data_IF_945624728121
#
_entry.id   IF_945624728121
#
_cell.length_a   1.000
_cell.length_b   1.000
_cell.length_c   1.000
_cell.angle_alpha   90.00
_cell.angle_beta   90.00
_cell.angle_gamma   90.00
#
_symmetry.space_group_name_H-M   'P 1'
#
loop_
_entity.id
_entity.type
_entity.pdbx_description
1 polymer ?
#
# COMPACT_ATOMS: atom_id res chain seq x y z
N UNK A 1 15.44 16.71 48.87
CA UNK A 1 14.63 16.99 47.56
C UNK A 1 14.92 16.15 46.65
N UNK A 2 15.96 15.50 46.20
CA UNK A 2 16.24 14.44 44.91
C UNK A 2 15.57 13.39 45.02
N UNK A 3 15.10 12.62 46.24
CA UNK A 3 14.57 11.78 46.35
C UNK A 3 13.11 11.30 45.66
N UNK A 4 12.37 12.77 45.24
CA UNK A 4 11.14 12.55 44.23
C UNK A 4 11.15 12.93 43.56
N UNK A 5 12.36 13.17 42.91
CA UNK A 5 12.37 13.50 41.44
C UNK A 5 12.15 12.62 40.44
N UNK A 6 12.45 10.97 40.89
CA UNK A 6 12.13 10.19 39.75
C UNK A 6 10.54 9.33 39.61
N UNK A 7 9.82 10.15 41.08
CA UNK A 7 8.65 9.75 41.29
C UNK A 7 7.57 11.05 40.51
N UNK A 8 8.37 12.40 40.33
CA UNK A 8 7.72 13.55 39.72
C UNK A 8 8.17 12.94 37.71
N UNK A 9 9.17 12.30 37.66
CA UNK A 9 9.58 12.00 36.24
C UNK A 9 8.19 11.13 35.59
N UNK A 10 8.05 9.95 36.22
CA UNK A 10 7.09 9.18 36.60
C UNK A 10 5.62 9.23 36.08
N UNK A 11 5.28 10.52 37.45
CA UNK A 11 4.42 10.92 37.12
C UNK A 11 3.93 11.68 35.70
N UNK A 12 5.02 13.11 35.49
CA UNK A 12 4.99 13.21 33.83
C UNK A 12 4.99 12.46 32.46
N UNK A 13 5.46 10.80 33.03
CA UNK A 13 5.26 10.14 31.86
C UNK A 13 3.98 8.99 31.77
N UNK A 14 3.33 9.25 32.99
CA UNK A 14 1.70 9.03 33.36
C UNK A 14 1.13 10.30 32.20
N UNK A 15 0.80 11.32 32.41
CA UNK A 15 0.34 12.56 31.73
C UNK A 15 0.24 12.53 30.52
N UNK A 16 1.65 12.36 30.49
CA UNK A 16 2.16 12.45 28.63
C UNK A 16 1.19 10.79 28.05
N UNK A 17 1.25 9.69 28.63
CA UNK A 17 0.81 8.46 27.85
C UNK A 17 -1.17 9.38 28.00
N UNK A 18 -1.58 9.87 28.78
CA UNK A 18 -3.10 10.14 28.76
C UNK A 18 -3.32 11.09 27.53
N UNK A 19 -1.98 12.09 27.32
CA UNK A 19 -1.76 13.15 26.24
C UNK A 19 -2.39 12.51 25.00
N UNK A 20 -1.48 11.60 24.77
CA UNK A 20 -1.35 10.54 23.71
C UNK A 20 -2.34 9.40 23.23
N UNK A 21 -3.00 9.14 24.19
CA UNK A 21 -4.40 8.22 23.83
C UNK A 21 -5.14 9.29 23.48
N UNK A 22 -5.63 10.55 24.11
CA UNK A 22 -6.23 11.33 23.24
C UNK A 22 -5.89 11.67 21.98
N UNK A 23 -5.26 12.49 21.26
CA UNK A 23 -4.53 12.47 20.05
C UNK A 23 -4.85 10.99 19.03
N UNK A 24 -4.57 9.83 20.37
CA UNK A 24 -4.95 8.33 19.22
C UNK A 24 -6.33 7.90 19.01
N UNK A 25 -7.29 8.50 19.98
CA UNK A 25 -8.29 8.35 19.97
C UNK A 25 -9.43 9.30 18.95
N UNK A 26 -9.16 10.57 18.63
CA UNK A 26 -9.38 11.71 17.72
C UNK A 26 -8.66 11.22 16.13
N UNK A 27 -7.00 10.37 16.07
CA UNK A 27 -7.15 9.75 14.80
C UNK A 27 -7.47 8.86 14.56
N UNK A 28 -8.17 7.92 15.18
CA UNK A 28 -8.70 6.66 15.06
C UNK A 28 -10.07 6.81 14.43
N UNK A 29 -10.97 7.61 15.11
CA UNK A 29 -12.06 8.15 15.26
C UNK A 29 -12.26 9.01 13.93
N UNK A 30 -11.19 9.83 13.83
CA UNK A 30 -11.36 10.57 12.15
C UNK A 30 -11.61 9.80 10.89
N UNK A 31 -10.58 8.39 11.25
CA UNK A 31 -10.20 7.70 10.04
C UNK A 31 -11.26 5.93 10.00
N UNK A 32 -12.10 6.05 11.41
CA UNK A 32 -13.50 5.31 11.11
C UNK A 32 -14.62 5.96 10.64
N UNK A 33 -14.86 7.66 11.11
CA UNK A 33 -15.89 8.57 10.23
C UNK A 33 -15.60 8.09 8.56
N UNK A 34 -14.41 8.42 7.99
CA UNK A 34 -14.00 8.81 7.14
C UNK A 34 -14.12 7.23 5.76
N UNK A 35 -13.94 5.96 6.86
CA UNK A 35 -14.02 4.78 6.25
C UNK A 35 -15.83 4.56 6.18
N UNK A 36 -16.71 5.01 7.19
CA UNK A 36 -17.51 4.25 7.28
C UNK A 36 -18.50 5.43 6.30
N UNK A 37 -18.12 5.93 6.03
CA UNK A 37 -19.13 7.38 5.03
C UNK A 37 -19.07 6.57 3.69
N UNK A 38 -20.35 6.52 2.86
CA UNK A 38 -20.28 6.38 1.47
C UNK A 38 -19.36 6.67 0.69
N UNK A 39 -18.69 5.62 -0.65
CA UNK A 39 -18.06 5.37 -1.26
C UNK A 39 -18.31 6.92 -2.57
N UNK A 40 -17.21 7.88 -3.24
CA UNK A 40 -17.35 8.75 -3.88
C UNK A 40 -17.49 8.08 -4.75
N UNK A 41 -17.47 8.44 -6.23
CA UNK A 41 -17.02 8.26 -7.90
C UNK A 41 -15.57 9.43 -7.62
N UNK A 42 -14.74 8.70 -8.11
CA UNK A 42 -13.16 9.00 -8.21
C UNK A 42 -13.03 10.27 -8.89
N UNK A 43 -14.05 10.46 -10.33
CA UNK A 43 -13.82 11.46 -11.29
C UNK A 43 -14.41 12.50 -10.37
N UNK A 44 -15.54 12.79 -9.55
CA UNK A 44 -15.69 14.10 -8.79
C UNK A 44 -15.01 14.30 -8.22
N UNK A 45 -13.94 14.15 -7.74
CA UNK A 45 -12.74 13.63 -6.64
C UNK A 45 -11.26 14.58 -7.72
N UNK A 46 -10.97 14.29 -8.73
CA UNK A 46 -10.09 14.45 -9.61
C UNK A 46 -9.96 16.16 -10.23
N UNK A 47 -10.86 17.07 -10.30
CA UNK A 47 -11.54 18.03 -10.67
C UNK A 47 -10.68 19.37 -9.15
N UNK A 48 -10.39 18.99 -8.62
CA UNK A 48 -9.80 20.21 -7.67
C UNK A 48 -9.12 20.01 -6.27
N UNK A 49 -9.24 18.72 -6.31
CA UNK A 49 -8.56 18.72 -4.45
C UNK A 49 -7.15 18.13 -4.46
N UNK A 50 -6.93 18.57 -3.29
CA UNK A 50 -5.57 18.14 -2.67
C UNK A 50 -5.72 16.59 -2.35
N UNK A 51 -4.96 15.57 -2.58
CA UNK A 51 -5.26 13.80 -1.98
C UNK A 51 -5.10 13.93 -0.85
N UNK A 52 -4.62 14.83 0.24
CA UNK A 52 -4.02 14.71 1.06
C UNK A 52 -5.45 14.96 2.12
N UNK A 53 -6.12 16.01 1.46
CA UNK A 53 -7.77 16.35 2.24
C UNK A 53 -8.48 15.21 2.12
N UNK A 54 -8.23 14.30 1.35
CA UNK A 54 -9.06 12.79 0.67
C UNK A 54 -8.30 11.43 1.57
N UNK A 55 -7.84 11.60 1.76
CA UNK A 55 -7.03 10.44 3.31
C UNK A 55 -8.21 9.54 3.88
N UNK A 56 -8.13 8.40 3.74
CA UNK A 56 -8.63 7.69 4.16
C UNK A 56 -10.69 7.91 3.83
N UNK A 57 -10.76 8.65 2.68
CA UNK A 57 -11.82 8.19 2.06
C UNK A 57 -11.98 6.93 1.19
N UNK A 58 -13.51 6.99 1.14
CA UNK A 58 -13.51 5.44 0.36
C UNK A 58 -14.18 5.84 -1.32
N UNK A 59 -13.20 5.60 -1.68
CA UNK A 59 -13.88 5.91 -3.23
C UNK A 59 -14.07 5.07 -4.41
N UNK A 60 -14.72 4.79 -5.51
CA UNK A 60 -14.77 4.14 -6.78
C UNK A 60 -14.20 5.09 -8.06
N UNK A 61 -13.32 3.62 -7.97
CA UNK A 61 -12.80 4.27 -10.02
C UNK A 61 -13.06 2.52 -10.79
N UNK A 62 -13.25 2.96 -11.86
CA UNK A 62 -13.48 1.86 -12.90
C UNK A 62 -12.09 2.77 -14.20
N UNK A 63 -11.65 1.47 -14.55
CA UNK A 63 -10.26 1.03 -15.75
C UNK A 63 -10.19 0.23 -16.25
N UNK A 64 -8.80 -0.05 -16.97
CA UNK A 64 -8.15 -1.06 -17.01
C UNK A 64 -6.73 -0.62 -16.25
N UNK A 65 -6.37 -1.87 -16.12
CA UNK A 65 -4.96 -2.03 -15.26
C UNK A 65 -3.96 -2.08 -16.21
N UNK A 66 -2.69 -1.45 -16.27
CA UNK A 66 -1.59 -1.45 -17.29
C UNK A 66 -0.62 -2.15 -16.54
N UNK A 67 -0.62 -4.24 -16.44
CA UNK A 67 -0.71 -4.64 -15.72
C UNK A 67 1.46 -4.83 -16.03
N UNK A 68 1.81 -4.25 -17.02
CA UNK A 68 3.19 -4.30 -17.65
C UNK A 68 4.09 -3.02 -16.78
N UNK A 69 3.39 -1.75 -15.78
CA UNK A 69 3.50 -1.11 -15.09
C UNK A 69 3.14 -1.52 -13.53
N UNK A 70 2.96 -2.42 -13.41
CA UNK A 70 3.09 -3.03 -12.00
C UNK A 70 4.38 -3.28 -10.76
N UNK A 71 4.14 -2.60 -9.95
CA UNK A 71 5.10 -2.61 -9.14
C UNK A 71 4.96 -3.23 -7.71
N UNK A 72 6.69 -4.08 -7.63
CA UNK A 72 6.14 -5.05 -6.58
C UNK A 72 6.69 -4.39 -5.16
N UNK A 73 6.15 -3.81 -3.75
CA UNK A 73 6.71 -3.68 -2.53
C UNK A 73 6.56 -4.28 -1.84
N UNK A 74 7.72 -4.79 -0.99
CA UNK A 74 7.98 -5.86 -0.04
C UNK A 74 9.48 -6.25 0.18
N UNK A 75 9.80 -7.00 1.13
CA UNK A 75 9.03 -7.99 1.83
C UNK A 75 8.11 -7.74 2.31
N UNK A 76 6.78 -8.29 2.22
CA UNK A 76 5.60 -8.32 3.14
C UNK A 76 4.99 -9.70 3.57
N UNK A 77 5.20 -9.54 5.02
CA UNK A 77 4.64 -11.00 5.91
C UNK A 77 3.31 -10.68 5.73
N UNK A 78 2.65 -12.68 5.95
CA UNK A 78 1.46 -12.25 6.04
C UNK A 78 1.13 -13.79 6.89
N UNK A 79 0.13 -13.60 7.74
CA UNK A 79 -0.20 -14.98 7.90
C UNK A 79 -1.19 -15.51 6.86
N UNK A 80 -0.79 -16.82 6.47
CA UNK A 80 -1.92 -17.88 5.91
C UNK A 80 -2.16 -18.91 6.40
N UNK A 81 -3.54 -19.59 7.36
CA UNK A 81 -4.11 -20.32 7.48
C UNK A 81 -2.65 -20.61 8.28
N UNK A 82 -2.08 -19.97 10.17
CA UNK A 82 -1.37 -19.96 10.15
C UNK A 82 0.14 -20.08 10.42
N UNK A 83 0.85 -20.39 8.96
CA UNK A 83 1.85 -20.00 8.57
C UNK A 83 2.26 -18.68 7.84
N UNK A 84 3.74 -18.30 8.25
CA UNK A 84 3.55 -16.87 8.24
C UNK A 84 4.18 -17.14 6.57
N UNK A 85 3.59 -16.38 5.57
CA UNK A 85 4.62 -16.59 4.02
C UNK A 85 5.31 -15.01 3.97
N UNK A 86 5.99 -15.05 3.01
CA UNK A 86 6.48 -13.57 2.45
C UNK A 86 6.29 -13.27 1.60
N UNK A 87 5.84 -12.11 0.47
CA UNK A 87 5.15 -11.83 -0.37
C UNK A 87 5.43 -10.34 -0.48
N UNK A 88 4.44 -9.73 -1.87
CA UNK A 88 4.79 -8.21 -1.90
C UNK A 88 3.12 -7.60 -1.97
N UNK A 89 3.06 -6.43 -1.50
CA UNK A 89 2.07 -5.77 -2.32
C UNK A 89 2.17 -5.45 -3.65
N UNK A 90 1.20 -5.82 -4.47
CA UNK A 90 1.44 -5.15 -6.37
C UNK A 90 0.70 -4.11 -6.18
N UNK A 91 1.36 -2.70 -7.14
CA UNK A 91 0.32 -1.77 -7.53
C UNK A 91 0.18 -1.61 -8.54
N UNK A 92 -0.51 -1.19 -9.38
CA UNK A 92 -0.87 -1.17 -10.89
C UNK A 92 -1.41 -0.04 -10.93
N UNK A 93 -0.99 1.05 -11.81
CA UNK A 93 -2.25 1.82 -12.70
C UNK A 93 -3.03 1.56 -12.98
N UNK A 94 -3.99 2.17 -12.69
CA UNK A 94 -5.35 1.79 -13.14
C UNK A 94 -5.44 3.16 -14.32
N UNK A 95 -5.65 2.74 -15.69
CA UNK A 95 -5.85 3.82 -16.34
C UNK A 95 -7.29 3.81 -16.98
N UNK A 96 -7.15 5.10 -17.65
CA UNK A 96 -8.97 5.59 -18.32
C UNK A 96 -8.76 4.85 -19.90
N UNK A 97 -10.17 4.41 -19.89
CA UNK A 97 -10.44 3.45 -21.27
C UNK A 97 -11.06 4.49 -22.71
N UNK A 98 -10.77 4.91 -23.54
CA UNK A 98 -11.14 5.94 -24.42
C UNK A 98 -12.42 5.31 -24.71
N UNK A 99 -13.36 6.64 -24.97
CA UNK A 99 -14.79 6.54 -24.80
C UNK A 99 -15.50 5.42 -23.89
N UNK A 100 -14.99 5.81 -22.41
CA UNK A 100 -16.28 4.92 -21.70
C UNK A 100 -16.09 6.10 -20.40
N UNK A 101 -16.94 6.90 -20.27
CA UNK A 101 -17.47 8.44 -19.37
C UNK A 101 -17.37 7.44 -17.96
N UNK A 102 -17.87 6.48 -17.76
CA UNK A 102 -17.49 5.58 -16.12
C UNK A 102 -16.50 5.42 -15.96
N UNK A 103 -15.15 5.75 -16.76
CA UNK A 103 -13.80 5.20 -16.48
C UNK A 103 -13.29 6.64 -16.01
N UNK A 104 -11.95 6.59 -15.16
CA UNK A 104 -10.86 6.83 -14.73
C UNK A 104 -10.88 8.25 -15.52
N UNK A 105 -10.83 9.73 -15.32
CA UNK A 105 -10.16 10.51 -16.53
C UNK A 105 -8.81 10.82 -16.02
N UNK A 106 -8.04 10.34 -15.50
CA UNK A 106 -6.78 10.40 -14.87
C UNK A 106 -6.08 9.00 -14.32
N UNK A 107 -5.24 8.42 -14.89
CA UNK A 107 -4.29 7.32 -14.07
C UNK A 107 -4.26 7.63 -12.56
N UNK A 108 -5.00 6.58 -11.90
CA UNK A 108 -4.91 6.08 -10.75
C UNK A 108 -3.67 5.03 -10.08
N UNK A 109 -3.26 5.24 -9.07
CA UNK A 109 -2.19 4.41 -8.38
C UNK A 109 -3.00 3.32 -7.59
N UNK A 110 -3.47 1.81 -8.09
CA UNK A 110 -3.91 1.20 -7.08
C UNK A 110 -3.11 0.01 -6.05
N UNK A 111 -2.98 -0.02 -5.17
CA UNK A 111 -2.32 -1.36 -4.42
C UNK A 111 -3.53 -2.48 -4.41
N UNK A 112 -3.78 -3.13 -5.18
CA UNK A 112 -4.68 -4.52 -5.56
C UNK A 112 -4.62 -5.67 -3.77
N UNK A 113 -3.40 -5.36 -3.19
CA UNK A 113 -3.29 -6.01 -2.24
C UNK A 113 -1.95 -7.16 -2.63
N UNK A 114 -2.30 -8.01 -1.48
CA UNK A 114 -0.62 -9.05 -1.33
C UNK A 114 -0.66 -10.05 -2.39
N UNK A 115 0.78 -10.53 -2.78
CA UNK A 115 0.55 -11.66 -3.83
C UNK A 115 1.42 -12.83 -3.25
N UNK A 116 2.07 -13.60 -3.29
CA UNK A 116 3.13 -14.73 -2.88
C UNK A 116 4.21 -14.05 -3.73
N UNK A 117 5.92 -14.63 -3.66
CA UNK A 117 7.18 -14.08 -4.05
C UNK A 117 6.70 -14.72 -5.80
N UNK A 118 6.23 -15.61 -5.64
CA UNK A 118 6.21 -16.47 -7.25
C UNK A 118 5.71 -15.44 -8.73
N UNK A 119 4.71 -14.21 -7.96
CA UNK A 119 4.22 -14.01 -8.96
C UNK A 119 5.00 -12.56 -9.49
N UNK A 120 6.31 -11.89 -8.57
CA UNK A 120 7.20 -11.62 -8.94
C UNK A 120 7.89 -12.12 -9.88
N UNK A 121 8.46 -13.43 -9.69
CA UNK A 121 9.67 -14.17 -9.84
C UNK A 121 8.89 -14.25 -11.75
N UNK A 122 8.15 -15.06 -11.68
CA UNK A 122 7.21 -15.00 -13.36
C UNK A 122 7.35 -13.86 -13.86
N UNK A 123 6.80 -12.54 -13.48
CA UNK A 123 6.90 -11.38 -14.22
C UNK A 123 8.22 -11.10 -14.15
N UNK A 124 9.45 -10.98 -13.63
CA UNK A 124 10.66 -11.38 -14.19
C UNK A 124 11.31 -11.81 -15.14
N UNK A 125 10.38 -13.14 -15.19
CA UNK A 125 10.78 -14.23 -16.52
C UNK A 125 10.28 -13.88 -17.42
N UNK A 126 9.11 -13.31 -17.84
CA UNK A 126 7.83 -12.94 -18.74
C UNK A 126 8.75 -11.55 -19.38
N UNK A 127 9.68 -10.59 -18.77
CA UNK A 127 10.23 -9.71 -18.91
C UNK A 127 11.24 -9.67 -20.23
N UNK A 128 12.42 -11.06 -19.24
CA UNK A 128 13.51 -11.26 -19.92
C UNK A 128 13.04 -12.05 -21.40
N UNK A 129 12.06 -13.17 -21.17
CA UNK A 129 11.57 -13.95 -22.33
C UNK A 129 11.19 -13.71 -23.73
N UNK A 130 10.76 -11.99 -23.67
CA UNK A 130 10.14 -10.60 -24.91
C UNK A 130 11.15 -10.45 -25.07
N UNK A 131 13.05 -9.67 -24.16
CA UNK A 131 14.20 -9.81 -24.84
C UNK A 131 14.97 -11.00 -25.84
N UNK A 132 14.86 -11.95 -25.14
CA UNK A 132 15.52 -13.17 -25.95
C UNK A 132 15.29 -13.37 -27.85
N UNK A 133 13.92 -13.17 -27.83
CA UNK A 133 13.23 -13.55 -29.34
C UNK A 133 13.42 -12.77 -29.86
N UNK A 134 13.97 -11.25 -29.64
CA UNK A 134 14.65 -10.23 -30.84
C UNK A 134 16.17 -10.39 -31.22
N UNK A 135 16.60 -11.14 -30.56
CA UNK A 135 18.05 -11.32 -31.19
C UNK A 135 18.31 -12.41 -32.45
N UNK A 136 17.92 -12.78 -33.37
CA UNK A 136 18.51 -13.31 -34.56
C UNK A 136 19.44 -12.55 -35.58
N UNK A 137 20.58 -13.21 -35.59
CA UNK A 137 21.38 -12.62 -36.13
C UNK A 137 21.16 -12.91 -37.97
N UNK A 138 21.12 -12.68 -38.55
CA UNK A 138 21.08 -13.29 -40.18
C UNK A 138 22.58 -13.02 -40.70
N UNK A 139 22.41 -14.36 -41.70
CA UNK A 139 23.60 -14.20 -42.63
C UNK A 139 24.77 -15.01 -42.26
N UNK A 140 24.81 -16.40 -43.00
CA UNK A 140 25.81 -16.44 -44.47
C UNK A 140 25.31 -17.81 -45.47
N UNK A 141 25.03 -17.69 -46.77
CA UNK A 141 24.15 -18.61 -48.23
C UNK A 141 25.02 -19.27 -48.29
N UNK A 142 24.30 -20.40 -48.91
CA UNK A 142 24.76 -21.43 -49.78
C UNK A 142 23.21 -21.59 -50.90
N UNK A 143 23.32 -21.26 -52.03
CA UNK A 143 22.86 -21.38 -52.86
C UNK A 143 22.16 -22.65 -53.42
N UNK A 144 21.09 -22.38 -53.63
CA UNK A 144 20.38 -23.88 -54.60
C UNK A 144 18.64 -24.23 -54.61
N UNK A 145 18.01 -23.95 -55.73
CA UNK A 145 16.97 -24.18 -56.47
C UNK A 145 15.67 -23.31 -55.78
N UNK A 146 15.07 -21.81 -57.02
CA UNK A 146 14.03 -21.62 -57.00
C UNK A 146 12.98 -22.83 -57.21
N UNK A 147 11.84 -22.76 -56.49
CA UNK A 147 10.39 -23.61 -57.15
C UNK A 147 9.46 -23.57 -55.91
N UNK A 148 8.63 -22.55 -56.40
CA UNK A 148 6.93 -22.87 -56.33
C UNK A 148 6.86 -22.72 -54.57
N UNK A 149 6.47 -21.95 -53.83
CA UNK A 149 5.36 -21.46 -53.16
C UNK A 149 4.33 -20.22 -53.18
N UNK A 150 5.26 -19.02 -53.70
CA UNK A 150 4.58 -17.80 -53.72
C UNK A 150 3.30 -17.27 -54.96
N UNK A 151 2.54 -18.19 -55.15
CA UNK A 151 1.19 -18.32 -55.93
C UNK A 151 -0.07 -18.38 -55.44
N UNK A 152 -0.04 -18.21 -54.18
CA UNK A 152 -1.36 -18.07 -52.93
C UNK A 152 -1.77 -17.30 -52.04
N UNK A 153 -0.73 -16.41 -51.78
CA UNK A 153 -1.04 -15.02 -50.72
C UNK A 153 -0.89 -13.57 -52.03
N UNK A 154 -2.09 -13.55 -52.15
CA UNK A 154 -2.99 -12.00 -52.33
C UNK A 154 -4.16 -11.66 -52.39
N UNK A 155 -4.12 -11.66 -51.00
CA UNK A 155 -5.44 -11.25 -50.75
C UNK A 155 -5.31 -9.88 -50.04
N UNK A 156 -5.75 -8.77 -50.88
CA UNK A 156 -5.78 -7.09 -50.09
C UNK A 156 -6.27 -7.11 -48.77
N UNK A 157 -5.59 -6.10 -48.07
CA UNK A 157 -5.60 -5.80 -47.02
C UNK A 157 -7.04 -5.82 -47.01
N UNK A 158 -8.55 -5.65 -46.58
CA UNK A 158 -9.71 -5.61 -46.04
C UNK A 158 -9.16 -4.58 -45.25
N UNK A 159 -9.51 -3.45 -44.67
CA UNK A 159 -10.18 -2.22 -43.47
C UNK A 159 -11.12 -3.26 -43.17
N UNK A 160 -10.63 -4.40 -42.41
CA UNK A 160 -11.55 -4.49 -41.07
C UNK A 160 -11.57 -3.01 -39.90
N UNK A 161 -12.74 -2.17 -39.89
CA UNK A 161 -13.12 -1.22 -38.73
C UNK A 161 -12.83 -2.41 -37.59
N UNK A 162 -11.30 -2.13 -36.81
CA UNK A 162 -11.22 -2.78 -35.97
C UNK A 162 -11.98 -2.33 -34.87
N UNK A 163 -12.72 -2.90 -34.63
CA UNK A 163 -13.88 -3.22 -33.21
C UNK A 163 -13.13 -2.78 -32.16
N UNK A 164 -12.86 -2.01 -31.74
CA UNK A 164 -11.64 -2.07 -30.01
C UNK A 164 -12.34 -3.29 -29.53
N UNK A 165 -10.98 -4.09 -28.69
CA UNK A 165 -11.78 -5.36 -27.85
C UNK A 165 -12.97 -3.95 -26.79
N UNK A 166 -13.70 -4.26 -26.55
CA UNK A 166 -14.71 -3.97 -25.40
C UNK A 166 -14.56 -4.63 -24.17
N UNK A 167 -12.82 -3.58 -23.80
CA UNK A 167 -12.15 -3.98 -22.85
C UNK A 167 -13.74 -3.49 -21.40
N UNK A 168 -14.35 -4.49 -20.61
CA UNK A 168 -14.69 -4.21 -19.83
C UNK A 168 -14.13 -4.06 -18.17
N UNK A 169 -14.36 -2.41 -18.18
CA UNK A 169 -13.49 -1.82 -16.86
C UNK A 169 -13.60 -2.21 -15.63
N UNK A 170 -12.37 -2.55 -15.25
CA UNK A 170 -12.35 -3.02 -13.65
C UNK A 170 -12.61 -2.06 -12.92
N UNK A 171 -13.69 -2.47 -11.94
CA UNK A 171 -14.46 -1.57 -10.93
C UNK A 171 -13.17 -2.09 -9.75
N UNK A 172 -12.71 -0.92 -8.99
CA UNK A 172 -12.28 -1.06 -8.10
C UNK A 172 -13.16 -0.14 -6.76
N UNK A 173 -13.15 -0.36 -5.70
CA UNK A 173 -13.98 0.07 -4.32
C UNK A 173 -12.67 0.14 -3.39
N UNK A 174 -12.07 1.60 -3.37
CA UNK A 174 -10.82 1.45 -2.48
C UNK A 174 -10.36 2.41 -1.19
N UNK A 175 -9.87 2.63 -0.82
CA UNK A 175 -9.54 4.07 0.33
C UNK A 175 -8.18 4.97 -0.47
N UNK A 176 -8.33 6.08 -0.54
CA UNK A 176 -7.26 7.12 -0.34
C UNK A 176 -6.66 6.79 0.54
N UNK A 177 -5.07 6.75 0.26
CA UNK A 177 -3.99 6.71 1.05
C UNK A 177 -2.94 7.48 0.49
N UNK A 178 -1.94 8.15 1.19
CA UNK A 178 -0.56 8.59 1.22
C UNK A 178 0.97 7.69 0.96
N UNK A 179 1.98 8.15 0.81
CA UNK A 179 3.39 7.14 1.04
C UNK A 179 3.37 6.93 2.57
N UNK A 180 3.99 5.47 2.62
CA UNK A 180 3.95 5.43 3.59
C UNK A 180 5.45 5.78 4.54
N UNK A 181 5.15 5.59 5.86
CA UNK A 181 6.46 6.67 6.68
C UNK A 181 7.03 5.35 7.05
N UNK A 182 8.60 4.71 6.25
CA UNK A 182 9.43 3.54 6.80
C UNK A 182 10.31 4.04 8.05
N UNK A 183 10.58 2.69 8.66
CA UNK A 183 11.54 3.04 9.75
C UNK A 183 12.92 3.54 9.43
N UNK A 184 13.91 3.69 10.09
CA UNK A 184 14.93 4.17 10.32
C UNK A 184 16.02 2.64 9.99
N UNK A 185 15.54 1.29 9.99
CA UNK A 185 15.94 -0.03 9.51
C UNK A 185 15.66 -0.79 8.22
N UNK A 186 14.30 0.37 7.56
CA UNK A 186 13.95 -0.19 6.19
C UNK A 186 14.84 0.51 4.84
N UNK A 187 15.43 -0.38 4.19
CA UNK A 187 15.99 0.26 3.35
C UNK A 187 15.61 1.44 2.23
N UNK A 188 16.30 1.81 1.57
CA UNK A 188 16.12 3.11 0.63
C UNK A 188 15.42 2.42 -0.40
N UNK A 189 14.64 2.99 -0.99
CA UNK A 189 13.45 2.24 -2.58
C UNK A 189 14.52 2.29 -3.87
N UNK A 190 15.45 1.80 -4.04
CA UNK A 190 15.72 1.83 -5.69
C UNK A 190 14.84 1.46 -6.97
N UNK A 191 14.17 2.63 -7.79
CA UNK A 191 13.21 2.60 -8.69
C UNK A 191 14.11 1.82 -9.91
N UNK A 192 15.82 2.26 -10.13
CA UNK A 192 16.15 1.76 -11.37
C UNK A 192 16.18 0.36 -11.20
N UNK A 193 16.83 -0.78 -10.49
CA UNK A 193 16.55 -1.98 -10.05
C UNK A 193 15.50 -2.56 -9.81
N UNK A 194 13.86 -1.77 -9.34
CA UNK A 194 12.91 -2.26 -9.36
C UNK A 194 12.66 -2.83 -8.14
N UNK A 195 13.94 -2.28 -7.03
CA UNK A 195 13.47 -3.11 -5.81
C UNK A 195 12.71 -2.04 -4.74
N UNK A 196 11.59 -2.25 -4.41
CA UNK A 196 10.90 -1.79 -3.22
C UNK A 196 10.54 -2.12 -2.32
N UNK A 197 10.83 -1.39 -1.01
CA UNK A 197 10.66 -1.97 -0.18
C UNK A 197 9.52 -1.11 1.03
N UNK A 198 9.04 0.24 0.58
CA UNK A 198 8.29 0.84 1.60
C UNK A 198 6.79 1.14 0.19
N UNK A 199 5.94 1.88 0.34
CA UNK A 199 4.94 2.63 -0.79
C UNK A 199 5.66 4.18 -0.57
N UNK A 200 6.12 4.64 -1.78
CA UNK A 200 6.39 5.90 -1.71
C UNK A 200 5.76 6.28 -2.97
N UNK A 201 4.41 7.15 -3.15
CA UNK A 201 3.49 7.28 -3.81
C UNK A 201 4.17 7.98 -5.17
N UNK A 202 5.01 9.22 -4.89
CA UNK A 202 5.22 9.93 -5.62
C UNK A 202 6.53 9.68 -6.62
N UNK A 203 7.79 8.37 -5.97
CA UNK A 203 8.65 7.95 -6.81
C UNK A 203 8.09 6.67 -7.77
N UNK A 204 6.93 5.91 -7.00
CA UNK A 204 6.22 5.01 -7.57
C UNK A 204 5.03 5.36 -9.34
N UNK A 205 4.58 6.74 -8.72
CA UNK A 205 4.21 7.38 -9.66
C UNK A 205 5.11 7.52 -11.12
N UNK A 206 6.04 8.12 -10.47
CA UNK A 206 7.32 8.61 -11.45
C UNK A 206 7.68 6.83 -12.32
N UNK A 207 8.23 6.53 -11.45
CA UNK A 207 8.36 5.16 -12.05
C UNK A 207 7.42 4.48 -13.15
N UNK A 208 6.34 4.59 -12.73
CA UNK A 208 5.24 4.16 -14.04
C UNK A 208 5.04 5.44 -14.58
N UNK A 209 5.87 5.98 -15.13
CA UNK A 209 5.28 7.29 -16.04
C UNK A 209 4.38 8.23 -15.83
N UNK A 210 3.63 8.32 -14.58
CA UNK A 210 2.68 8.62 -14.17
C UNK A 210 3.32 10.36 -13.59
N UNK A 211 2.41 11.47 -12.91
CA UNK A 211 2.12 12.52 -12.86
C UNK A 211 2.67 11.92 -11.12
N UNK A 212 3.74 13.04 -10.00
CA UNK A 212 3.96 12.44 -8.74
C UNK A 212 3.12 12.84 -7.91
N UNK A 213 2.07 13.56 -8.16
CA UNK A 213 0.52 14.10 -7.62
C UNK A 213 -0.71 12.85 -8.26
N UNK A 214 -0.31 12.16 -8.81
CA UNK A 214 -1.32 10.89 -8.80
C UNK A 214 -1.87 9.95 -7.62
N UNK A 215 -2.71 9.91 -7.45
CA UNK A 215 -3.54 9.45 -6.48
C UNK A 215 -3.33 7.81 -6.02
N UNK A 216 -2.97 7.43 -4.71
CA UNK A 216 -2.66 6.11 -4.61
C UNK A 216 -3.88 5.70 -3.34
N UNK A 217 -4.71 4.63 -3.94
CA UNK A 217 -5.75 4.21 -3.26
C UNK A 217 -5.44 2.78 -2.79
N UNK A 218 -5.54 2.06 -1.85
CA UNK A 218 -5.73 0.62 -1.07
C UNK A 218 -7.24 0.21 -1.56
N UNK A 219 -7.04 -1.05 -2.21
CA UNK A 219 -7.99 -1.79 -2.72
C UNK A 219 -8.57 -2.63 -1.51
N UNK A 220 -9.53 -2.29 -1.53
CA UNK A 220 -10.36 -2.85 -0.19
C UNK A 220 -11.29 -4.07 -0.81
N UNK A 221 -11.64 -4.45 -1.97
CA UNK A 221 -12.75 -4.89 -2.44
C UNK A 221 -12.75 -6.62 -2.21
N UNK A 222 -13.52 -6.89 -0.91
CA UNK A 222 -13.04 -8.56 -0.92
C UNK A 222 -13.69 -9.50 -1.66
N UNK A 223 -14.33 -9.09 -2.74
CA UNK A 223 -14.64 -9.96 -3.51
C UNK A 223 -14.08 -10.84 -4.68
N UNK A 224 -13.08 -11.23 -3.59
CA UNK A 224 -12.04 -12.65 -4.36
C UNK A 224 -12.51 -13.60 -4.49
N UNK A 225 -12.60 -14.31 -5.72
CA UNK A 225 -12.91 -15.62 -6.68
C UNK A 225 -12.31 -16.82 -5.80
N UNK A 226 -12.89 -17.53 -5.41
CA UNK A 226 -12.11 -18.82 -4.81
C UNK A 226 -10.99 -19.80 -5.85
N UNK A 227 -11.39 -19.84 -7.10
CA UNK A 227 -10.73 -20.01 -7.98
C UNK A 227 -9.61 -18.87 -8.75
N UNK A 228 -9.57 -17.55 -8.23
CA UNK A 228 -8.16 -16.70 -8.67
C UNK A 228 -8.04 -16.09 -7.11
N UNK A 229 -7.64 -16.40 -5.87
CA UNK A 229 -7.29 -16.13 -4.87
C UNK A 229 -6.85 -14.91 -4.52
N UNK A 230 -5.52 -14.03 -5.52
CA UNK A 230 -4.62 -13.18 -5.60
C UNK A 230 -4.98 -12.49 -6.73
N UNK A 231 -4.54 -10.99 -6.67
CA UNK A 231 -4.13 -10.73 -4.98
C UNK A 231 -5.31 -10.47 -3.96
N UNK A 232 -4.83 -10.47 -2.85
CA UNK A 232 -5.29 -10.26 -1.44
C UNK A 232 -5.72 -9.30 -0.86
N UNK A 233 -6.67 -8.40 -1.16
CA UNK A 233 -6.77 -7.44 -0.79
C UNK A 233 -6.29 -6.60 0.99
N UNK A 234 -6.19 -5.67 1.12
CA UNK A 234 -5.80 -5.26 2.67
C UNK A 234 -7.37 -4.96 2.83
N UNK A 235 -7.51 -5.50 4.25
CA UNK A 235 -9.04 -5.42 4.94
C UNK A 235 -8.67 -4.00 5.53
N UNK A 236 -10.11 -3.32 5.18
CA UNK A 236 -10.54 -2.02 5.70
C UNK A 236 -9.54 -1.63 7.21
N UNK A 237 -10.15 -2.88 7.86
CA UNK A 237 -10.00 -2.73 9.56
C UNK A 237 -8.28 -2.83 9.81
N UNK A 238 -7.48 -2.93 8.98
CA UNK A 238 -5.74 -2.84 9.14
C UNK A 238 -5.86 -0.80 9.04
N UNK A 239 -6.14 -0.30 8.28
CA UNK A 239 -6.33 1.10 7.96
C UNK A 239 -6.60 2.13 9.54
N UNK A 240 -7.47 1.30 9.73
CA UNK A 240 -7.83 1.42 11.58
C UNK A 240 -6.88 1.20 12.43
N UNK A 241 -5.88 0.21 12.17
CA UNK A 241 -4.70 -0.49 12.88
C UNK A 241 -3.61 0.20 13.08
N UNK A 242 -3.07 0.35 14.19
CA UNK A 242 -1.28 0.96 14.76
C UNK A 242 -1.29 0.13 15.90
N UNK A 243 0.49 0.07 15.79
CA UNK A 243 1.25 -0.38 16.26
C UNK A 243 1.18 -0.29 17.92
N UNK A 244 0.53 1.22 18.56
CA UNK A 244 0.05 1.61 19.94
C UNK A 244 -1.26 1.82 19.77
N UNK A 245 -2.47 0.86 20.23
CA UNK A 245 -3.71 1.28 20.92
C UNK A 245 -4.14 2.20 22.14
N UNK A 246 -5.19 2.80 21.78
CA UNK A 246 -5.86 3.71 23.35
C UNK A 246 -5.56 3.04 24.67
N UNK A 247 -5.79 1.32 24.44
CA UNK A 247 -5.73 0.45 25.46
C UNK A 247 -4.71 0.59 25.83
N UNK A 248 -3.33 0.36 25.02
CA UNK A 248 -2.49 -0.07 25.42
C UNK A 248 -1.52 1.20 26.19
N UNK A 249 -1.86 2.38 25.43
CA UNK A 249 -1.66 4.00 26.30
C UNK A 249 -2.18 3.74 27.70
N UNK A 250 -3.52 3.34 28.06
CA UNK A 250 -4.24 3.06 29.40
C UNK A 250 -3.03 2.17 30.45
N UNK A 251 -2.87 1.53 29.84
CA UNK A 251 -1.99 0.20 30.46
C UNK A 251 -0.95 0.64 31.02
N UNK A 252 0.03 1.67 29.87
CA UNK A 252 1.20 2.32 30.25
C UNK A 252 1.03 3.45 31.68
N UNK A 253 -0.34 4.20 31.13
CA UNK A 253 -0.27 5.38 31.94
C UNK A 253 -0.98 4.71 33.54
N UNK A 254 -1.23 3.54 33.86
CA UNK A 254 -1.48 2.57 34.93
C UNK A 254 -0.22 2.69 35.84
N UNK A 255 0.64 1.62 34.73
CA UNK A 255 2.08 1.17 35.10
C UNK A 255 3.28 2.81 35.60
N UNK A 256 3.07 3.88 34.93
CA UNK A 256 3.26 4.79 35.32
C UNK A 256 3.07 5.53 36.44
N UNK A 257 1.77 4.94 37.06
CA UNK A 257 1.17 6.08 37.90
C UNK A 257 1.61 5.44 38.98
N UNK A 258 1.32 4.13 39.01
CA UNK A 258 1.91 3.12 40.25
C UNK A 258 3.19 2.92 40.47
N UNK A 259 4.05 3.14 39.59
CA UNK A 259 5.69 3.59 39.87
C UNK A 259 5.71 4.55 40.56
N UNK A 260 5.19 5.89 40.47
CA UNK A 260 5.07 7.25 40.51
C UNK A 260 5.15 7.19 42.02
N UNK A 261 3.56 6.51 42.29
CA UNK A 261 3.00 6.27 43.80
C UNK A 261 4.06 5.40 44.89
N UNK A 262 4.40 4.54 43.80
CA UNK A 262 5.60 3.39 44.59
C UNK A 262 6.80 4.38 45.33
N UNK A 263 7.56 4.84 44.52
CA UNK A 263 8.48 5.75 44.57
C UNK A 263 8.69 6.89 45.20
N UNK A 264 7.40 7.85 45.23
CA UNK A 264 7.38 8.76 46.26
C UNK A 264 7.29 8.63 47.64
N UNK A 265 6.28 6.87 47.65
CA UNK A 265 5.95 6.81 49.22
C UNK A 265 7.05 6.10 49.77
N UNK A 266 8.32 5.32 48.70
CA UNK A 266 9.65 5.26 49.28
C UNK A 266 10.39 6.02 49.73
N UNK A 267 9.92 7.28 48.87
CA UNK A 267 11.59 8.55 49.24
C UNK A 267 10.20 9.31 50.77
N UNK A 268 8.81 9.29 50.68
CA UNK A 268 8.43 9.53 52.13
C UNK A 268 8.54 8.64 53.25
N UNK A 269 8.52 7.33 52.98
CA UNK A 269 9.77 6.75 54.53
C UNK A 269 11.06 6.49 55.03
N UNK A 270 11.65 6.96 53.37
CA UNK A 270 13.10 6.98 53.93
C UNK A 270 12.99 8.31 54.60
N UNK A 271 12.19 9.43 54.31
CA UNK A 271 12.65 11.01 55.05
C UNK A 271 11.64 11.00 56.70
N UNK A 272 10.76 10.35 56.55
CA UNK A 272 10.19 10.00 58.12
C UNK A 272 10.92 9.60 59.11
N UNK A 273 11.34 10.21 60.18
CA UNK A 273 11.74 9.92 61.31
C UNK A 273 11.54 8.92 61.76
N UNK A 274 12.28 8.02 62.50
CA UNK A 274 12.33 6.95 63.36
C UNK A 274 11.90 7.47 64.72
N UNK A 275 10.61 7.21 64.94
CA UNK A 275 9.90 7.28 66.77
C UNK A 275 10.79 6.21 67.70
N UNK A 276 12.00 6.97 68.07
CA UNK A 276 13.18 5.99 69.04
C UNK A 276 11.77 5.77 70.59
N UNK A 277 11.24 4.64 70.51
CA UNK A 277 10.40 4.47 72.19
C UNK A 277 12.13 4.37 72.98
N UNK A 278 11.28 5.27 73.56
CA UNK A 278 11.92 5.26 75.26
C UNK A 278 11.85 4.18 75.95
#
# INVERSE_FOLDING_TARGET
MFLFLPGAITFGLGSWQIIRRQDKIKTLDYRRERLAMEPIEFNDIASGENSNTLEFRRVVCRGAFDEKKSIYVGPRSRSISGVTENGYYIITPLVPISGNLDSVQSPVLVNRGWVPRSWRDKALESSQGLEEDEDVPSTASSSGEIRSFWRFWSKKPQTTEELAPSVTPVEVIGVIRGSEKPSIFVPENDPASGQWFFVDVPAIAHASGLPQNTVYIEDINDNVSASNPYPVPKDASTLIRSSVMPQDHLNYTLTWYSLSAAVTYMAYKRLKPRKIRR
#
